data_IF_228099095248
#
_entry.id   IF_228099095248
#
_cell.length_a   1.000
_cell.length_b   1.000
_cell.length_c   1.000
_cell.angle_alpha   90.00
_cell.angle_beta   90.00
_cell.angle_gamma   90.00
#
_symmetry.space_group_name_H-M   'P 1'
#
loop_
_entity.id
_entity.type
_entity.pdbx_description
1 polymer ?
#
# COMPACT_ATOMS: atom_id res chain seq x y z
N UNK A 1 -2.29 34.98 -38.18
CA UNK A 1 -3.23 34.69 -37.65
C UNK A 1 -3.28 36.32 -36.71
N UNK A 2 -2.21 37.27 -37.04
CA UNK A 2 -2.34 38.82 -36.24
C UNK A 2 -2.83 39.43 -37.43
N UNK A 3 -3.10 39.19 -38.63
CA UNK A 3 -3.50 39.88 -39.46
C UNK A 3 -5.39 40.19 -39.79
N UNK A 4 -5.88 38.52 -39.84
CA UNK A 4 -7.39 38.84 -39.35
C UNK A 4 -8.06 39.36 -38.23
N UNK A 5 -6.91 39.13 -37.44
CA UNK A 5 -7.30 39.97 -36.02
C UNK A 5 -7.64 41.34 -36.11
N UNK A 6 -6.29 42.32 -36.66
CA UNK A 6 -6.35 43.17 -37.15
C UNK A 6 -7.56 43.69 -38.14
N UNK A 7 -7.66 43.23 -39.30
CA UNK A 7 -8.76 43.31 -40.06
C UNK A 7 -10.01 43.32 -39.46
N UNK A 8 -10.36 42.35 -38.70
CA UNK A 8 -11.62 42.08 -37.84
C UNK A 8 -12.10 43.26 -37.08
N UNK A 9 -10.99 44.00 -36.04
CA UNK A 9 -10.75 44.97 -34.81
C UNK A 9 -10.82 46.08 -35.95
N UNK A 10 -10.73 46.38 -37.14
CA UNK A 10 -11.02 47.79 -38.04
C UNK A 10 -12.29 47.69 -38.72
N UNK A 11 -12.72 46.64 -39.08
CA UNK A 11 -13.97 46.08 -39.28
C UNK A 11 -15.14 47.03 -38.09
N UNK A 12 -15.16 46.24 -37.05
CA UNK A 12 -15.74 46.63 -35.88
C UNK A 12 -15.31 48.09 -35.18
N UNK A 13 -14.29 48.48 -35.41
CA UNK A 13 -14.49 49.80 -35.74
C UNK A 13 -14.96 51.02 -36.70
N UNK A 14 -14.56 50.77 -37.48
CA UNK A 14 -15.86 51.44 -38.73
C UNK A 14 -17.29 50.97 -38.81
N UNK A 15 -17.69 49.53 -38.35
CA UNK A 15 -18.97 49.20 -38.27
C UNK A 15 -20.09 49.56 -37.18
N UNK A 16 -19.07 49.62 -35.80
CA UNK A 16 -19.07 49.54 -34.40
C UNK A 16 -19.45 51.25 -33.74
N UNK A 17 -19.00 52.15 -34.51
CA UNK A 17 -18.90 53.66 -34.24
C UNK A 17 -20.06 54.02 -35.16
N UNK A 18 -21.27 53.53 -35.56
CA UNK A 18 -22.66 54.17 -36.21
C UNK A 18 -22.52 54.95 -37.01
N UNK A 19 -20.97 55.28 -37.49
CA UNK A 19 -20.80 55.51 -38.49
C UNK A 19 -21.61 56.05 -40.24
N UNK A 20 -22.32 54.82 -40.56
CA UNK A 20 -23.27 54.59 -41.10
C UNK A 20 -24.57 54.40 -40.88
N UNK A 21 -25.02 54.27 -39.96
CA UNK A 21 -26.59 55.01 -39.40
C UNK A 21 -26.20 56.69 -39.30
N UNK A 22 -25.36 57.30 -38.87
CA UNK A 22 -24.89 58.79 -38.60
C UNK A 22 -25.18 59.84 -40.13
N UNK A 23 -24.11 58.76 -41.15
CA UNK A 23 -24.47 58.74 -42.55
C UNK A 23 -25.69 59.09 -43.15
N UNK A 24 -26.31 58.10 -42.81
CA UNK A 24 -28.04 58.00 -43.27
C UNK A 24 -28.45 59.07 -42.99
N UNK A 25 -28.70 59.65 -41.60
CA UNK A 25 -29.33 60.56 -41.12
C UNK A 25 -29.32 61.53 -41.58
N UNK A 26 -27.87 61.62 -41.64
CA UNK A 26 -27.22 63.01 -42.29
C UNK A 26 -27.75 63.12 -43.64
N UNK A 27 -27.82 62.46 -44.12
CA UNK A 27 -28.35 61.74 -45.99
C UNK A 27 -29.76 62.73 -45.89
N UNK A 28 -30.55 61.92 -45.22
CA UNK A 28 -32.21 61.47 -45.04
C UNK A 28 -32.53 63.81 -45.02
N UNK A 29 -31.71 63.91 -43.74
CA UNK A 29 -31.62 65.28 -43.58
C UNK A 29 -31.23 66.34 -44.45
N UNK A 30 -30.37 66.09 -45.60
CA UNK A 30 -29.87 67.19 -46.43
C UNK A 30 -31.22 67.13 -47.49
N UNK A 31 -31.75 65.77 -47.31
CA UNK A 31 -32.94 65.58 -48.59
C UNK A 31 -33.77 66.44 -48.58
N UNK A 32 -34.15 66.10 -47.33
CA UNK A 32 -35.32 66.97 -46.75
C UNK A 32 -35.38 68.54 -46.94
N UNK A 33 -34.19 68.88 -46.25
CA UNK A 33 -33.77 70.63 -46.55
C UNK A 33 -33.69 71.21 -48.01
N UNK A 34 -33.23 69.95 -48.90
CA UNK A 34 -33.36 70.17 -49.92
C UNK A 34 -34.86 69.78 -50.55
N UNK A 35 -35.90 69.20 -50.07
CA UNK A 35 -37.34 69.30 -50.71
C UNK A 35 -38.00 69.96 -50.09
N UNK A 36 -37.79 70.94 -49.00
CA UNK A 36 -38.74 71.76 -48.59
C UNK A 36 -38.56 73.31 -49.33
N UNK A 37 -36.82 73.48 -50.03
CA UNK A 37 -36.41 74.21 -50.43
C UNK A 37 -37.07 74.22 -52.02
N UNK A 38 -37.37 73.43 -52.54
CA UNK A 38 -37.65 73.03 -54.08
C UNK A 38 -39.55 74.13 -53.69
N UNK A 39 -39.19 74.37 -55.34
CA UNK A 39 -40.46 75.71 -55.53
C UNK A 39 -41.56 74.58 -56.16
N UNK A 40 -41.07 73.05 -56.60
CA UNK A 40 -42.14 72.37 -56.93
C UNK A 40 -42.23 71.53 -56.16
N UNK A 41 -43.43 70.60 -56.03
CA UNK A 41 -43.68 69.88 -55.58
C UNK A 41 -43.25 68.63 -56.31
N UNK A 42 -41.21 67.90 -55.57
CA UNK A 42 -41.17 66.89 -56.36
C UNK A 42 -41.31 65.71 -55.23
N UNK A 43 -42.03 64.44 -55.84
CA UNK A 43 -42.49 63.51 -55.32
C UNK A 43 -42.01 62.40 -55.41
N UNK A 44 -40.80 62.42 -56.11
CA UNK A 44 -39.98 61.03 -56.42
C UNK A 44 -38.49 61.49 -55.09
N UNK A 45 -38.30 62.60 -55.32
CA UNK A 45 -37.81 62.82 -53.21
C UNK A 45 -38.11 62.55 -52.09
N UNK A 46 -39.53 62.92 -52.36
CA UNK A 46 -40.36 62.82 -51.18
C UNK A 46 -40.73 60.55 -50.69
N UNK A 47 -40.81 60.34 -52.07
CA UNK A 47 -40.64 58.73 -51.94
C UNK A 47 -39.73 58.24 -51.69
N UNK A 48 -38.15 58.69 -51.73
CA UNK A 48 -36.67 58.43 -51.58
C UNK A 48 -36.37 58.80 -50.31
N UNK A 49 -37.17 59.62 -49.36
CA UNK A 49 -36.92 59.91 -47.95
C UNK A 49 -37.88 59.26 -47.59
N UNK A 50 -38.86 59.35 -47.66
CA UNK A 50 -40.18 57.93 -47.11
C UNK A 50 -38.90 56.27 -47.22
N UNK A 51 -38.46 55.82 -48.13
CA UNK A 51 -37.48 54.83 -48.05
C UNK A 51 -36.05 54.61 -47.18
N UNK A 52 -35.69 56.05 -47.45
CA UNK A 52 -34.21 55.97 -46.50
C UNK A 52 -35.05 55.85 -44.68
N UNK A 53 -35.97 56.81 -44.57
CA UNK A 53 -36.45 56.92 -43.11
C UNK A 53 -36.96 55.41 -42.69
N UNK A 54 -37.32 54.23 -43.85
CA UNK A 54 -37.97 53.11 -43.56
C UNK A 54 -36.83 52.29 -43.20
N UNK A 55 -35.39 52.89 -43.75
CA UNK A 55 -34.11 52.22 -43.53
C UNK A 55 -33.54 52.09 -42.30
N UNK A 56 -33.47 53.64 -41.90
CA UNK A 56 -32.99 54.01 -40.66
C UNK A 56 -33.63 53.15 -39.55
N UNK A 57 -35.72 53.24 -39.52
CA UNK A 57 -36.51 52.39 -38.53
C UNK A 57 -36.08 51.18 -38.87
N UNK A 58 -35.61 50.41 -39.68
CA UNK A 58 -34.96 48.60 -39.85
C UNK A 58 -33.81 48.86 -39.29
N UNK A 59 -32.86 49.45 -39.69
CA UNK A 59 -31.33 49.56 -38.62
C UNK A 59 -31.20 49.78 -37.18
N UNK A 60 -32.61 50.74 -36.39
CA UNK A 60 -32.37 50.88 -35.27
C UNK A 60 -32.89 49.73 -34.73
N UNK A 61 -34.32 49.04 -35.22
CA UNK A 61 -34.92 47.92 -34.86
C UNK A 61 -34.13 46.67 -34.89
N UNK A 62 -32.86 46.55 -35.32
CA UNK A 62 -31.98 45.64 -35.52
C UNK A 62 -30.97 45.69 -35.06
N UNK A 63 -30.28 46.84 -34.45
CA UNK A 63 -29.23 47.19 -33.14
C UNK A 63 -29.79 47.12 -32.44
N UNK A 64 -31.22 46.96 -31.94
CA UNK A 64 -31.62 47.24 -30.26
C UNK A 64 -32.22 45.50 -30.43
N UNK A 65 -32.41 44.89 -31.32
CA UNK A 65 -32.81 43.36 -31.02
C UNK A 65 -31.30 42.68 -31.07
N UNK A 66 -29.83 43.23 -31.90
CA UNK A 66 -29.06 42.46 -31.50
C UNK A 66 -28.39 42.56 -30.06
N UNK A 67 -28.69 44.38 -29.32
CA UNK A 67 -28.57 44.50 -28.30
C UNK A 67 -28.82 43.47 -27.48
N UNK A 68 -30.20 43.64 -27.45
CA UNK A 68 -30.81 42.73 -26.70
C UNK A 68 -30.26 41.19 -26.32
N UNK A 69 -29.90 40.47 -27.95
CA UNK A 69 -29.29 39.12 -28.00
C UNK A 69 -27.68 39.08 -26.97
N UNK A 70 -27.14 39.76 -27.25
CA UNK A 70 -25.99 39.83 -27.18
C UNK A 70 -26.05 40.03 -25.59
N UNK A 71 -26.67 41.02 -24.63
CA UNK A 71 -27.03 40.96 -22.83
C UNK A 71 -27.63 39.60 -22.66
N UNK A 72 -27.93 39.02 -23.63
CA UNK A 72 -28.96 37.32 -23.24
C UNK A 72 -27.85 36.43 -23.37
N UNK A 73 -27.23 37.04 -24.42
CA UNK A 73 -25.86 35.57 -24.27
C UNK A 73 -24.81 35.74 -23.68
N UNK A 74 -24.42 36.79 -22.95
CA UNK A 74 -23.24 37.50 -22.29
C UNK A 74 -24.17 36.76 -20.74
N UNK A 75 -25.07 37.21 -20.18
CA UNK A 75 -25.75 35.99 -19.07
C UNK A 75 -25.46 34.10 -19.23
N UNK A 76 -25.40 33.94 -20.52
CA UNK A 76 -25.54 32.50 -20.04
C UNK A 76 -23.98 32.33 -20.49
N UNK A 77 -23.43 32.72 -20.82
CA UNK A 77 -21.62 32.57 -20.76
C UNK A 77 -21.57 33.28 -19.03
N UNK A 78 -21.79 34.06 -19.06
CA UNK A 78 -21.71 34.23 -17.18
C UNK A 78 -22.17 32.72 -16.39
N UNK A 79 -23.07 32.20 -16.45
CA UNK A 79 -23.61 31.51 -16.22
C UNK A 79 -22.66 29.89 -15.98
N UNK A 80 -22.70 29.69 -17.64
CA UNK A 80 -21.69 28.53 -18.11
C UNK A 80 -20.51 28.54 -17.49
N UNK A 81 -19.36 29.84 -17.40
CA UNK A 81 -18.69 29.95 -16.72
C UNK A 81 -18.44 29.86 -15.09
N UNK A 82 -19.47 30.12 -14.42
CA UNK A 82 -19.97 29.50 -13.53
C UNK A 82 -19.43 27.94 -12.81
N UNK A 83 -20.71 27.71 -13.76
CA UNK A 83 -20.90 26.01 -13.95
C UNK A 83 -19.52 25.14 -14.06
N UNK A 84 -18.66 25.89 -15.30
CA UNK A 84 -17.51 25.12 -15.42
C UNK A 84 -16.20 25.38 -14.20
N UNK A 85 -16.60 26.60 -13.57
CA UNK A 85 -15.72 27.07 -12.07
C UNK A 85 -16.09 25.88 -10.72
N UNK A 86 -17.63 25.48 -10.71
CA UNK A 86 -17.90 24.48 -10.25
C UNK A 86 -17.59 23.27 -10.18
N UNK A 87 -17.50 22.52 -11.62
CA UNK A 87 -17.51 21.16 -12.16
C UNK A 87 -15.71 20.55 -11.67
N UNK A 88 -14.78 22.34 -11.70
CA UNK A 88 -13.41 21.88 -11.55
C UNK A 88 -13.53 21.56 -10.52
N UNK A 89 -13.48 22.81 -9.19
CA UNK A 89 -13.99 22.70 -8.28
C UNK A 89 -14.00 21.10 -7.51
N UNK A 90 -14.88 20.46 -8.16
CA UNK A 90 -15.65 19.13 -7.79
C UNK A 90 -14.54 17.61 -8.09
N UNK A 91 -13.87 18.33 -9.34
CA UNK A 91 -12.75 17.49 -9.76
C UNK A 91 -12.02 17.43 -9.06
N UNK A 92 -10.97 18.67 -8.55
CA UNK A 92 -10.23 18.64 -8.09
C UNK A 92 -10.26 17.93 -6.47
N UNK A 93 -11.44 18.06 -5.94
CA UNK A 93 -12.15 17.16 -4.83
C UNK A 93 -12.04 15.75 -4.92
N UNK A 94 -12.55 15.06 -6.21
CA UNK A 94 -12.55 13.26 -6.31
C UNK A 94 -10.63 13.15 -6.92
N UNK A 95 -10.21 14.43 -6.91
CA UNK A 95 -8.84 13.77 -7.64
C UNK A 95 -7.68 13.55 -6.23
N UNK A 96 -8.09 14.39 -5.32
CA UNK A 96 -8.07 14.33 -4.01
C UNK A 96 -7.80 12.85 -2.98
N UNK A 97 -9.62 13.06 -3.17
CA UNK A 97 -10.14 11.26 -2.50
C UNK A 97 -9.82 10.31 -3.38
N UNK A 98 -9.65 10.10 -4.14
CA UNK A 98 -8.63 9.19 -5.22
C UNK A 98 -7.62 8.98 -4.86
N UNK A 99 -6.65 9.61 -4.81
CA UNK A 99 -5.53 9.81 -4.48
C UNK A 99 -4.97 9.29 -2.89
N UNK A 100 -5.80 9.72 -2.13
CA UNK A 100 -5.85 9.44 -0.55
C UNK A 100 -6.39 7.78 -0.64
N UNK A 101 -7.64 7.14 -1.59
CA UNK A 101 -7.84 5.76 -1.69
C UNK A 101 -7.01 5.02 -2.48
N UNK A 102 -5.78 5.52 -3.33
CA UNK A 102 -4.70 5.19 -4.14
C UNK A 102 -3.68 5.03 -2.99
N UNK A 103 -3.36 5.27 -2.01
CA UNK A 103 -2.17 5.63 -1.10
C UNK A 103 -2.82 4.62 -0.14
N UNK A 104 -3.89 4.16 0.47
CA UNK A 104 -4.60 3.17 1.44
C UNK A 104 -4.86 1.81 0.54
N UNK A 105 -4.82 1.98 -0.44
CA UNK A 105 -5.09 0.51 -1.12
C UNK A 105 -3.46 -0.06 -1.41
N UNK A 106 -2.54 0.91 -1.82
CA UNK A 106 -1.22 0.50 -1.83
C UNK A 106 -0.49 0.07 0.03
N UNK A 107 -1.16 0.52 0.56
CA UNK A 107 -0.67 0.17 1.92
C UNK A 107 -1.29 -0.93 1.97
N UNK A 108 -2.73 -1.89 2.02
CA UNK A 108 -3.33 -3.01 2.01
C UNK A 108 -2.46 -3.91 1.25
N UNK A 109 -1.98 -3.40 -0.26
CA UNK A 109 -1.29 -4.60 -0.96
C UNK A 109 -0.29 -4.68 -0.10
N UNK A 110 0.75 -3.88 0.28
CA UNK A 110 1.90 -3.96 1.08
C UNK A 110 1.57 -4.57 2.38
N UNK A 111 0.81 -4.59 2.81
CA UNK A 111 0.29 -5.42 4.09
C UNK A 111 -0.10 -6.79 3.94
N UNK A 112 -0.78 -7.10 2.38
CA UNK A 112 -1.43 -8.41 1.95
C UNK A 112 0.06 -9.61 1.97
N UNK A 113 1.06 -8.76 1.24
CA UNK A 113 2.59 -9.32 0.27
C UNK A 113 3.33 -9.84 1.42
N UNK A 114 3.19 -8.43 2.87
CA UNK A 114 4.28 -8.74 4.13
C UNK A 114 3.51 -10.08 4.97
N UNK A 115 2.34 -10.18 4.68
CA UNK A 115 1.74 -11.47 5.55
C UNK A 115 2.00 -13.04 4.67
N UNK A 116 1.28 -12.54 3.13
CA UNK A 116 2.00 -13.77 2.67
C UNK A 116 3.03 -14.28 2.37
N UNK A 117 4.24 -13.54 2.55
CA UNK A 117 5.90 -13.69 2.96
C UNK A 117 5.72 -14.68 4.36
N UNK A 118 5.41 -14.12 5.08
CA UNK A 118 5.07 -14.22 6.96
C UNK A 118 4.91 -15.74 6.45
N UNK A 119 3.62 -15.76 5.89
CA UNK A 119 3.10 -17.58 6.01
C UNK A 119 3.39 -18.51 4.79
N UNK A 120 4.38 -17.89 3.99
CA UNK A 120 5.40 -18.97 3.56
C UNK A 120 6.55 -19.37 4.42
N UNK A 121 7.02 -18.41 5.11
CA UNK A 121 8.22 -19.29 5.82
C UNK A 121 7.23 -19.92 7.38
N UNK A 122 5.94 -19.63 7.94
CA UNK A 122 5.46 -20.37 8.30
C UNK A 122 5.00 -21.86 8.13
N UNK A 123 4.69 -21.80 6.74
CA UNK A 123 4.57 -23.07 6.11
C UNK A 123 5.69 -23.98 5.76
N UNK A 124 6.75 -23.34 5.73
CA UNK A 124 8.15 -24.17 5.81
C UNK A 124 8.16 -25.00 7.51
N UNK A 125 7.85 -24.69 8.67
CA UNK A 125 8.02 -24.96 9.57
C UNK A 125 7.19 -26.12 9.64
N UNK A 126 7.43 -27.52 10.59
CA UNK A 126 6.60 -28.56 10.27
C UNK A 126 5.37 -27.94 11.29
N UNK A 127 4.23 -29.06 11.43
CA UNK A 127 3.05 -28.27 11.97
C UNK A 127 3.14 -28.33 14.06
N UNK A 128 2.53 -27.50 14.29
CA UNK A 128 2.81 -27.39 15.50
C UNK A 128 2.00 -28.66 16.67
N UNK A 129 0.93 -29.26 15.89
CA UNK A 129 0.14 -30.59 16.57
C UNK A 129 0.90 -31.32 16.49
N UNK A 130 1.48 -31.67 15.60
CA UNK A 130 2.60 -32.89 15.32
C UNK A 130 3.68 -32.92 15.77
N UNK A 131 4.85 -31.99 16.11
CA UNK A 131 5.92 -31.19 16.77
C UNK A 131 5.19 -31.88 18.18
N UNK A 132 3.94 -30.98 19.29
CA UNK A 132 4.00 -31.40 20.67
C UNK A 132 3.22 -32.72 20.30
N UNK A 133 2.85 -33.62 19.83
CA UNK A 133 2.68 -35.06 20.28
C UNK A 133 4.09 -35.58 19.87
N UNK A 134 5.44 -35.56 18.70
CA UNK A 134 6.49 -35.68 18.77
C UNK A 134 7.17 -35.69 20.30
N UNK A 135 7.29 -34.62 20.77
CA UNK A 135 7.71 -34.19 22.15
C UNK A 135 6.66 -34.70 23.02
N UNK A 136 5.93 -35.00 23.44
CA UNK A 136 4.91 -35.83 24.24
C UNK A 136 5.82 -36.82 24.57
N UNK A 137 5.69 -37.72 23.06
CA UNK A 137 6.27 -39.13 23.38
C UNK A 137 7.44 -39.37 23.26
N UNK A 138 8.63 -38.31 23.31
CA UNK A 138 10.01 -37.88 23.40
C UNK A 138 10.26 -37.99 25.00
N UNK A 139 9.20 -37.65 25.71
CA UNK A 139 9.34 -37.29 26.71
C UNK A 139 8.99 -38.40 27.77
N UNK A 140 7.67 -39.38 27.49
CA UNK A 140 7.31 -40.52 27.77
C UNK A 140 8.78 -42.06 28.13
N UNK A 141 8.95 -41.55 26.63
CA UNK A 141 10.38 -42.63 26.17
C UNK A 141 11.40 -42.20 27.15
N UNK A 142 12.01 -40.80 27.35
CA UNK A 142 12.95 -40.32 28.32
C UNK A 142 12.70 -40.90 29.64
N UNK A 143 11.48 -40.59 29.99
CA UNK A 143 11.17 -41.31 31.14
C UNK A 143 11.08 -43.26 31.49
N UNK A 144 10.81 -43.86 31.15
CA UNK A 144 10.47 -44.60 30.75
C UNK A 144 12.21 -45.35 30.78
N UNK A 145 13.26 -44.68 29.25
CA UNK A 145 14.19 -44.98 29.73
C UNK A 145 14.96 -44.99 30.95
N UNK A 146 15.12 -43.73 31.62
CA UNK A 146 15.54 -43.18 32.96
C UNK A 146 15.03 -44.20 34.02
N UNK A 147 13.91 -44.55 34.43
CA UNK A 147 13.42 -45.51 35.19
C UNK A 147 14.16 -47.01 35.02
N UNK A 148 14.40 -47.51 33.58
CA UNK A 148 15.05 -48.40 33.37
C UNK A 148 16.33 -48.50 33.81
N UNK A 149 17.13 -47.24 33.13
CA UNK A 149 18.63 -47.58 33.92
C UNK A 149 18.22 -47.14 35.51
N UNK A 150 17.79 -46.69 36.36
CA UNK A 150 17.82 -46.78 37.67
C UNK A 150 17.32 -48.26 38.30
N UNK A 151 16.38 -48.75 37.57
CA UNK A 151 16.26 -49.96 38.02
C UNK A 151 17.71 -51.64 37.50
N UNK A 152 18.04 -51.08 36.53
CA UNK A 152 19.52 -51.99 35.70
C UNK A 152 20.91 -51.60 36.74
N UNK A 153 20.96 -50.12 37.68
CA UNK A 153 21.71 -49.51 38.71
C UNK A 153 21.29 -50.35 39.77
N UNK A 154 20.11 -49.92 40.14
CA UNK A 154 19.65 -51.05 41.60
C UNK A 154 20.25 -52.12 41.59
N UNK A 155 19.93 -52.95 40.43
CA UNK A 155 20.44 -54.71 39.93
C UNK A 155 22.07 -54.73 40.45
N UNK A 156 22.91 -53.72 39.72
CA UNK A 156 24.20 -54.10 39.58
C UNK A 156 24.52 -54.15 41.20
N UNK A 157 24.06 -53.08 41.77
CA UNK A 157 24.48 -52.38 43.24
C UNK A 157 24.34 -53.88 44.13
N UNK A 158 23.25 -54.43 43.97
CA UNK A 158 22.54 -55.94 44.43
C UNK A 158 23.40 -56.56 44.06
N UNK A 159 23.81 -56.91 42.57
CA UNK A 159 25.00 -57.91 42.37
C UNK A 159 26.52 -57.91 43.24
N UNK A 160 26.62 -56.73 43.30
CA UNK A 160 28.24 -55.84 43.74
C UNK A 160 27.87 -56.61 45.30
N UNK A 161 26.95 -56.34 45.83
CA UNK A 161 26.40 -56.73 47.68
C UNK A 161 26.95 -58.10 47.26
N UNK A 162 26.23 -58.98 46.89
CA UNK A 162 25.96 -60.16 46.65
C UNK A 162 27.23 -61.13 46.36
N UNK A 163 27.76 -60.02 45.10
CA UNK A 163 29.78 -60.49 44.76
C UNK A 163 30.74 -60.72 46.65
N UNK A 164 29.90 -59.54 47.34
CA UNK A 164 30.74 -59.04 48.20
C UNK A 164 30.99 -60.16 49.44
N UNK A 165 29.39 -60.55 49.75
CA UNK A 165 29.17 -61.57 50.64
C UNK A 165 29.52 -63.09 50.03
N UNK A 166 30.13 -63.40 48.87
CA UNK A 166 30.40 -64.55 48.46
C UNK A 166 31.93 -64.61 48.47
N UNK A 167 32.94 -63.16 47.98
CA UNK A 167 34.53 -63.21 48.72
C UNK A 167 34.51 -63.20 50.11
N UNK A 168 33.72 -62.40 50.87
CA UNK A 168 34.02 -62.46 52.66
C UNK A 168 33.02 -64.05 53.00
N UNK A 169 32.80 -64.50 52.42
CA UNK A 169 32.47 -66.33 52.54
C UNK A 169 33.63 -67.02 51.90
N UNK A 170 34.24 -66.80 51.08
CA UNK A 170 35.41 -67.77 50.50
C UNK A 170 36.38 -67.16 51.61
N UNK A 171 37.29 -66.15 52.11
CA UNK A 171 37.76 -65.76 52.73
C UNK A 171 37.65 -66.29 54.27
N UNK A 172 36.81 -66.43 54.91
CA UNK A 172 36.11 -67.40 55.70
C UNK A 172 36.38 -68.44 56.00
N UNK A 173 35.92 -69.56 54.69
CA UNK A 173 36.10 -70.57 54.71
C UNK A 173 37.52 -70.67 54.43
N UNK A 174 38.19 -69.97 53.49
CA UNK A 174 39.89 -70.00 53.65
C UNK A 174 40.43 -70.18 54.93
N UNK A 175 40.43 -68.65 55.84
CA UNK A 175 40.76 -68.77 56.86
C UNK A 175 40.62 -70.25 58.17
N UNK A 176 38.94 -71.00 57.43
CA UNK A 176 38.57 -72.01 58.50
C UNK A 176 39.36 -73.57 57.90
N UNK A 177 40.10 -73.41 57.01
CA UNK A 177 40.93 -74.12 56.13
C UNK A 177 42.41 -73.75 56.46
N UNK A 178 42.95 -72.99 56.96
CA UNK A 178 44.39 -72.42 57.34
C UNK A 178 43.84 -72.50 58.93
N UNK A 179 43.25 -72.73 59.42
CA UNK A 179 42.85 -73.00 61.04
C UNK A 179 43.19 -74.18 61.26
N UNK A 180 42.21 -75.11 59.90
CA UNK A 180 42.21 -76.63 60.33
C UNK A 180 43.34 -77.39 59.89
N UNK A 181 44.48 -76.54 59.50
CA UNK A 181 45.84 -76.98 59.33
C UNK A 181 46.94 -76.78 59.90
N UNK A 182 46.24 -76.14 61.20
CA UNK A 182 47.41 -76.02 62.30
C UNK A 182 47.31 -77.10 63.73
N UNK A 183 46.53 -78.28 63.29
CA UNK A 183 46.82 -79.39 64.13
C UNK A 183 47.54 -80.53 63.70
N UNK A 184 48.38 -80.18 62.95
CA UNK A 184 49.48 -80.84 62.22
C UNK A 184 51.09 -79.80 61.85
N UNK A 185 51.59 -79.63 62.42
CA UNK A 185 52.88 -79.48 62.30
C UNK A 185 53.36 -77.77 62.84
N UNK A 186 53.79 -77.38 63.65
CA UNK A 186 54.81 -76.34 64.22
C UNK A 186 56.36 -76.92 63.01
N UNK A 187 56.56 -76.43 62.36
CA UNK A 187 58.41 -76.42 62.68
C UNK A 187 58.43 -74.65 61.58
N UNK A 188 58.76 -74.00 62.30
CA UNK A 188 59.84 -72.52 61.97
C UNK A 188 60.53 -71.89 60.01
N UNK A 189 60.57 -70.82 60.41
CA UNK A 189 61.29 -69.89 59.76
C UNK A 189 61.55 -68.92 58.77
N UNK A 190 60.63 -67.77 58.50
CA UNK A 190 61.31 -66.42 58.10
C UNK A 190 61.84 -66.54 56.75
N UNK A 191 61.27 -65.72 55.72
CA UNK A 191 62.21 -64.38 55.26
C UNK A 191 61.35 -63.30 54.51
N UNK A 192 61.50 -62.47 55.02
CA UNK A 192 60.70 -61.58 54.15
C UNK A 192 61.07 -60.92 51.95
N UNK A 193 61.11 -60.67 51.82
CA UNK A 193 60.82 -59.47 50.74
C UNK A 193 59.97 -58.95 49.63
N UNK A 194 59.14 -58.18 49.88
CA UNK A 194 57.83 -57.32 49.02
C UNK A 194 58.98 -56.91 47.78
N UNK A 195 58.63 -57.10 46.72
CA UNK A 195 58.42 -56.28 45.70
C UNK A 195 57.49 -56.32 44.17
N UNK A 196 56.42 -54.99 44.14
CA UNK A 196 55.94 -54.97 42.92
C UNK A 196 56.12 -55.70 41.76
N UNK A 197 55.57 -56.07 40.90
CA UNK A 197 54.62 -55.69 39.73
C UNK A 197 53.69 -55.30 39.08
N UNK A 198 53.71 -53.83 39.09
CA UNK A 198 52.68 -53.69 38.45
C UNK A 198 52.52 -53.67 36.90
N UNK A 199 51.24 -54.28 36.16
CA UNK A 199 51.40 -54.30 34.64
C UNK A 199 50.58 -53.21 34.97
N UNK A 200 50.77 -52.14 34.11
CA UNK A 200 50.09 -51.24 32.87
C UNK A 200 50.08 -51.37 31.53
N UNK A 201 48.47 -52.20 30.82
CA UNK A 201 48.17 -51.98 29.90
C UNK A 201 47.44 -51.26 29.51
N UNK A 202 48.01 -50.31 28.48
CA UNK A 202 47.66 -49.01 28.09
C UNK A 202 46.12 -49.86 27.08
N UNK A 203 44.77 -48.58 27.13
CA UNK A 203 43.50 -48.73 26.51
C UNK A 203 44.21 -48.20 25.07
N UNK A 204 43.84 -49.20 24.22
CA UNK A 204 42.99 -48.24 22.82
C UNK A 204 41.56 -48.10 23.41
#
# INVERSE_FOLDING_TARGET
>A
MSNDEEVIRRRLLIDGDGTGDDRRINMLLKSFIKWINSSDVDNTLHERMLSQLAQCEFAQKKSRLVSNMSREELKSYEKLSKEIEVQIEKAKEDIEKTKAELQDAKRVRKNRIEYDVLAKVINEQPDRLETHIKLETLQQELGALKEKSEQLEHKLEMRRKQFHVLISSIHSLQGMLDEGDEEVMDVSLENDTNTDMQISCDNS
#
